data_IF_173163586946
#
_entry.id   IF_173163586946
#
_cell.length_a   1.000
_cell.length_b   1.000
_cell.length_c   1.000
_cell.angle_alpha   90.00
_cell.angle_beta   90.00
_cell.angle_gamma   90.00
#
_symmetry.space_group_name_H-M   'P 1'
#
loop_
_entity.id
_entity.type
_entity.pdbx_description
1 polymer ?
#
# COMPACT_ATOMS: atom_id res chain seq x y z
N UNK A 1 -0.43 11.61 -41.88
CA UNK A 1 0.67 10.72 -41.62
C UNK A 1 0.59 10.11 -40.21
N UNK A 2 -0.80 9.47 -40.07
CA UNK A 2 -1.37 8.57 -38.68
C UNK A 2 -0.26 7.52 -38.44
N UNK A 3 0.41 7.33 -37.61
CA UNK A 3 1.51 6.09 -37.26
C UNK A 3 0.97 5.22 -36.64
N UNK A 4 0.06 3.86 -37.27
CA UNK A 4 -0.58 3.39 -36.46
C UNK A 4 0.21 2.78 -35.39
N UNK A 5 -0.19 2.26 -34.18
CA UNK A 5 0.31 2.21 -32.37
C UNK A 5 0.30 0.93 -32.78
N UNK A 6 1.63 0.41 -32.40
CA UNK A 6 2.01 -1.24 -32.78
C UNK A 6 1.17 -1.78 -31.55
N UNK A 7 0.64 -2.91 -32.03
CA UNK A 7 0.10 -3.72 -30.63
C UNK A 7 1.51 -3.77 -30.01
N UNK A 8 2.58 -4.01 -29.58
CA UNK A 8 4.11 -3.82 -28.61
C UNK A 8 3.89 -2.78 -27.83
N UNK A 9 3.38 -1.62 -28.47
CA UNK A 9 3.86 -0.44 -27.53
C UNK A 9 2.37 -0.25 -26.79
N UNK A 10 0.60 -0.34 -27.30
CA UNK A 10 -0.03 -0.46 -26.51
C UNK A 10 0.08 -1.40 -25.24
N UNK A 11 0.41 -2.71 -25.81
CA UNK A 11 0.56 -3.11 -24.41
C UNK A 11 1.64 -3.03 -23.47
N UNK A 12 2.82 -2.56 -23.96
CA UNK A 12 3.54 -1.41 -22.94
C UNK A 12 3.03 -0.64 -22.07
N UNK A 13 2.10 0.01 -22.91
CA UNK A 13 1.24 1.60 -21.97
C UNK A 13 0.49 0.72 -20.95
N UNK A 14 -0.08 -0.20 -20.97
CA UNK A 14 -0.86 -1.30 -20.57
C UNK A 14 -0.15 -1.95 -19.34
N UNK A 15 1.44 -1.78 -19.45
CA UNK A 15 2.23 -2.72 -18.52
C UNK A 15 2.53 -1.31 -17.39
N UNK A 16 2.91 -0.15 -17.72
CA UNK A 16 3.13 1.04 -17.20
C UNK A 16 1.92 1.73 -16.34
N UNK A 17 0.77 1.66 -16.86
CA UNK A 17 -0.37 2.35 -16.36
C UNK A 17 -0.80 1.29 -15.05
N UNK A 18 -0.84 -0.05 -15.19
CA UNK A 18 -0.63 -0.72 -14.33
C UNK A 18 0.21 -0.62 -13.03
N UNK A 19 1.53 -0.49 -13.10
CA UNK A 19 2.44 0.12 -12.41
C UNK A 19 2.69 0.68 -11.33
N UNK A 20 2.21 1.95 -12.08
CA UNK A 20 1.41 2.99 -11.41
C UNK A 20 0.43 2.84 -10.74
N UNK A 21 -0.84 2.42 -11.03
CA UNK A 21 -1.87 1.96 -10.29
C UNK A 21 -1.44 1.16 -9.04
N UNK A 22 0.01 -0.14 -9.36
CA UNK A 22 0.49 -0.29 -7.93
C UNK A 22 1.11 0.56 -7.31
N UNK A 23 1.59 1.15 -7.68
CA UNK A 23 2.23 2.71 -5.90
C UNK A 23 1.26 2.97 -5.77
N UNK A 24 0.24 3.26 -5.93
CA UNK A 24 -0.92 4.32 -5.42
C UNK A 24 -1.34 3.30 -4.41
N UNK A 25 -1.56 2.06 -4.13
CA UNK A 25 -1.90 1.89 -2.62
C UNK A 25 -0.76 1.95 -2.01
N UNK A 26 0.59 1.76 -1.74
CA UNK A 26 1.99 1.78 -1.14
C UNK A 26 1.92 3.53 -0.53
N UNK A 27 1.73 4.40 -1.17
CA UNK A 27 1.52 5.84 -1.44
C UNK A 27 0.49 6.12 0.13
N UNK A 28 -1.12 5.62 -0.12
CA UNK A 28 -2.21 5.28 0.97
C UNK A 28 -1.31 4.97 2.73
N UNK A 29 -1.04 3.84 1.84
CA UNK A 29 -0.49 3.03 3.71
C UNK A 29 0.30 3.63 4.37
N UNK A 30 1.23 4.21 3.51
CA UNK A 30 2.22 5.52 4.07
C UNK A 30 1.83 6.68 4.30
N UNK A 31 0.87 7.34 3.75
CA UNK A 31 0.16 8.31 4.71
C UNK A 31 -0.71 7.98 5.79
N UNK A 32 -1.43 6.88 5.90
CA UNK A 32 -1.88 6.51 6.61
C UNK A 32 -1.20 6.18 8.06
N UNK A 33 0.26 5.25 7.43
CA UNK A 33 0.87 5.14 9.09
C UNK A 33 1.26 6.30 9.68
N UNK A 34 1.62 7.43 8.92
CA UNK A 34 1.74 8.85 9.11
C UNK A 34 0.98 9.92 9.71
N UNK A 35 0.07 9.32 9.27
CA UNK A 35 -1.33 10.43 9.94
C UNK A 35 -1.91 9.84 11.22
N UNK A 36 -2.04 8.43 11.27
CA UNK A 36 -2.90 7.88 12.75
C UNK A 36 -2.21 8.06 13.31
N UNK A 37 -0.66 8.39 14.07
CA UNK A 37 -0.54 9.00 15.89
C UNK A 37 -0.86 10.63 15.72
N UNK A 38 -1.06 11.62 14.69
CA UNK A 38 -1.78 13.16 14.80
C UNK A 38 -3.12 12.86 14.88
N UNK A 39 -4.08 11.81 14.12
CA UNK A 39 -5.37 11.89 14.38
C UNK A 39 -5.48 11.35 15.70
N UNK A 40 -4.50 10.36 16.63
CA UNK A 40 -5.07 9.53 17.78
C UNK A 40 -5.05 10.87 18.92
N UNK A 41 -3.58 11.82 18.73
CA UNK A 41 -3.70 12.99 19.79
C UNK A 41 -4.67 13.89 18.88
N UNK A 42 -5.27 14.41 18.49
CA UNK A 42 -6.43 15.21 18.16
C UNK A 42 -7.53 14.65 18.55
N UNK A 43 -7.88 13.53 18.41
CA UNK A 43 -9.34 12.80 19.36
C UNK A 43 -8.68 12.86 20.60
N UNK A 44 -7.45 12.55 21.58
CA UNK A 44 -7.29 12.27 22.77
C UNK A 44 -7.85 13.94 23.15
N UNK A 45 -7.17 15.02 22.44
CA UNK A 45 -7.32 16.28 22.97
C UNK A 45 -8.96 16.63 22.85
N UNK A 46 -9.65 16.27 21.50
CA UNK A 46 -10.81 16.82 21.69
C UNK A 46 -11.82 16.04 21.41
N UNK A 47 -11.82 14.20 21.42
CA UNK A 47 -13.28 13.78 21.86
C UNK A 47 -13.74 13.10 22.68
N UNK A 48 -12.30 12.17 23.46
CA UNK A 48 -12.22 11.32 24.60
C UNK A 48 -10.60 11.20 25.28
N UNK A 49 -10.91 11.57 26.18
CA UNK A 49 -9.26 11.42 26.79
C UNK A 49 -8.70 9.97 27.29
N UNK A 50 -9.58 9.05 26.86
CA UNK A 50 -9.24 7.59 27.21
C UNK A 50 -8.80 6.76 25.65
N UNK A 51 -8.81 7.59 24.88
CA UNK A 51 -7.78 7.18 23.30
C UNK A 51 -6.44 7.05 23.97
N UNK A 52 -6.24 5.39 23.80
CA UNK A 52 -4.48 5.04 23.85
C UNK A 52 -3.57 5.80 23.05
N UNK A 53 -3.11 6.91 23.27
CA UNK A 53 -2.30 7.01 22.23
C UNK A 53 -1.09 6.40 21.70
N UNK A 54 -0.22 6.05 22.78
CA UNK A 54 0.44 4.81 22.78
C UNK A 54 0.54 3.64 21.09
N UNK A 55 -0.94 3.28 21.44
CA UNK A 55 -1.26 1.77 20.90
C UNK A 55 -1.44 2.93 19.09
N UNK A 56 -2.07 3.70 19.56
CA UNK A 56 -1.60 4.14 17.55
C UNK A 56 -0.29 4.61 16.82
N UNK A 57 0.76 4.62 17.66
CA UNK A 57 1.98 5.22 18.16
C UNK A 57 2.83 3.71 16.98
N UNK A 58 2.14 2.42 17.89
CA UNK A 58 2.22 1.17 17.66
C UNK A 58 1.99 0.61 16.78
N UNK A 59 1.21 1.00 16.28
CA UNK A 59 0.33 0.42 14.93
C UNK A 59 1.28 1.14 13.95
N UNK A 60 1.17 2.53 13.49
CA UNK A 60 1.92 3.04 13.00
C UNK A 60 3.97 2.88 12.77
N UNK A 61 3.97 2.55 13.60
CA UNK A 61 5.65 1.86 13.91
C UNK A 61 5.60 0.58 12.88
N UNK A 62 4.42 -0.39 13.40
CA UNK A 62 4.26 -2.12 12.94
C UNK A 62 3.29 -1.87 11.49
N UNK A 63 2.98 -0.63 10.34
CA UNK A 63 3.17 -0.54 9.30
C UNK A 63 4.31 -0.05 8.71
N UNK A 64 5.30 0.79 9.27
CA UNK A 64 6.52 1.35 8.69
C UNK A 64 7.53 -0.14 9.15
N UNK A 65 7.39 -0.81 9.58
CA UNK A 65 8.15 -2.22 9.96
C UNK A 65 8.23 -3.18 8.72
N UNK A 66 6.39 -3.43 8.71
CA UNK A 66 6.26 -4.34 7.42
C UNK A 66 6.58 -3.84 6.20
N UNK A 67 6.16 -2.64 6.13
CA UNK A 67 6.71 -1.95 4.57
C UNK A 67 8.18 -2.07 4.70
N UNK A 68 8.40 -1.69 5.37
CA UNK A 68 10.17 -2.03 5.58
C UNK A 68 11.40 -3.06 5.27
N UNK A 69 10.70 -4.18 5.68
CA UNK A 69 10.94 -5.66 5.57
C UNK A 69 10.08 -6.25 3.98
N UNK A 70 9.18 -5.54 3.98
CA UNK A 70 7.87 -6.21 2.40
C UNK A 70 8.83 -5.81 1.19
N UNK A 71 9.20 -4.52 1.39
CA UNK A 71 9.79 -3.91 0.00
C UNK A 71 11.46 -4.67 -0.41
N UNK A 72 12.17 -5.01 0.56
CA UNK A 72 13.47 -5.62 0.20
C UNK A 72 13.15 -7.25 -0.22
N UNK A 73 12.39 -7.83 0.23
CA UNK A 73 11.88 -9.75 0.46
C UNK A 73 11.24 -9.44 -1.28
N UNK A 74 10.16 -8.56 -1.57
CA UNK A 74 9.63 -8.28 -2.47
C UNK A 74 10.68 -8.05 -4.14
N UNK A 75 12.19 -7.30 -3.53
CA UNK A 75 13.15 -7.42 -4.37
C UNK A 75 13.80 -8.34 -4.74
N UNK A 76 13.78 -8.98 -3.64
CA UNK A 76 14.87 -10.23 -3.69
C UNK A 76 13.81 -11.58 -4.50
N UNK A 77 12.53 -11.81 -4.31
CA UNK A 77 11.14 -12.61 -4.60
C UNK A 77 11.06 -12.27 -6.34
N UNK A 78 11.08 -10.82 -6.40
CA UNK A 78 10.83 -11.09 -8.30
C UNK A 78 12.15 -11.59 -9.08
N UNK A 79 12.96 -11.82 -8.36
CA UNK A 79 14.58 -12.22 -9.62
C UNK A 79 13.83 -14.06 -9.62
N UNK A 80 13.33 -14.74 -8.94
CA UNK A 80 13.42 -15.89 -8.03
C UNK A 80 11.64 -16.26 -9.11
N UNK A 81 10.42 -15.92 -8.95
CA UNK A 81 9.48 -16.33 -8.93
C UNK A 81 8.90 -15.47 -10.31
N UNK A 82 9.14 -14.18 -10.66
CA UNK A 82 8.40 -13.09 -11.42
C UNK A 82 7.87 -12.60 -11.20
N UNK A 83 7.26 -11.63 -11.59
CA UNK A 83 6.97 -10.62 -11.25
C UNK A 83 5.06 -10.49 -11.73
N UNK A 84 4.61 -11.41 -12.38
CA UNK A 84 3.33 -11.98 -12.33
C UNK A 84 2.28 -12.29 -11.50
N UNK A 85 2.77 -13.69 -10.88
CA UNK A 85 2.43 -14.19 -9.97
C UNK A 85 2.45 -13.41 -8.50
N UNK A 86 3.74 -12.71 -8.50
CA UNK A 86 3.66 -11.72 -7.44
C UNK A 86 2.67 -10.99 -7.85
N UNK A 87 2.16 -10.47 -8.70
CA UNK A 87 1.53 -9.10 -8.11
C UNK A 87 0.03 -9.67 -7.99
N UNK A 88 0.05 -10.82 -8.40
CA UNK A 88 -1.73 -11.31 -8.55
C UNK A 88 -1.60 -11.81 -6.73
N UNK A 89 -0.97 -11.95 -6.13
CA UNK A 89 -1.09 -12.23 -4.73
C UNK A 89 -1.01 -10.78 -3.82
N UNK A 90 0.11 -10.30 -4.48
CA UNK A 90 -0.44 -8.81 -3.83
C UNK A 90 -1.56 -7.88 -3.75
N UNK A 91 -2.30 -8.69 -5.22
CA UNK A 91 -3.54 -7.90 -5.20
C UNK A 91 -4.97 -8.55 -4.61
N UNK A 92 -4.80 -10.06 -4.08
CA UNK A 92 -5.39 -11.00 -3.26
C UNK A 92 -5.43 -10.09 -1.68
N UNK A 93 -3.96 -10.25 -1.20
CA UNK A 93 -3.66 -9.41 0.43
C UNK A 93 -4.13 -8.04 0.22
N UNK A 94 -4.02 -7.27 -0.52
CA UNK A 94 -4.94 -5.70 -0.79
C UNK A 94 -6.26 -5.67 -0.51
N UNK A 95 -6.79 -6.78 -1.15
CA UNK A 95 -8.43 -6.93 -0.79
C UNK A 95 -8.49 -7.12 0.68
N UNK A 96 -7.40 -8.25 0.93
CA UNK A 96 -7.71 -8.96 2.24
C UNK A 96 -7.98 -7.63 3.21
N UNK A 97 -6.89 -6.75 3.19
CA UNK A 97 -6.30 -5.73 3.79
C UNK A 97 -7.39 -4.80 3.96
N UNK A 98 -7.95 -4.33 2.81
CA UNK A 98 -8.78 -3.34 2.40
C UNK A 98 -10.25 -3.47 3.10
N UNK A 99 -10.65 -4.97 2.93
CA UNK A 99 -11.62 -5.82 3.84
C UNK A 99 -11.84 -5.46 5.02
N UNK A 100 -10.55 -5.79 6.18
CA UNK A 100 -10.21 -5.10 7.14
C UNK A 100 -10.43 -3.69 7.51
N UNK A 101 -9.64 -3.11 6.64
CA UNK A 101 -9.58 -1.34 7.25
C UNK A 101 -11.41 -0.79 7.19
N UNK A 102 -12.13 -1.37 6.38
CA UNK A 102 -13.64 -1.26 6.14
C UNK A 102 -13.98 -1.61 6.83
N UNK A 103 -13.39 -2.47 8.30
CA UNK A 103 -14.37 -3.01 9.29
C UNK A 103 -14.13 -2.51 11.07
N UNK A 104 -12.48 -1.88 10.81
CA UNK A 104 -11.96 -1.27 12.06
C UNK A 104 -12.31 0.48 11.70
N UNK A 105 -12.63 0.76 10.37
CA UNK A 105 -13.22 2.23 10.50
C UNK A 105 -14.42 1.91 10.78
#
# INVERSE_FOLDING_TARGET
>A
MHKRISWQTLQGCFAILMACCGLAPLGHLTTLANVMPYLASYMHKYTDVTVDYSLAIWLSCCLHAIQGIATPTTAVLISRVGYRPLLLFSWVVHRLVAAIDFCVL
#
